data_IF_117551324477
#
_entry.id   IF_117551324477
#
_cell.length_a   1.000
_cell.length_b   1.000
_cell.length_c   1.000
_cell.angle_alpha   90.00
_cell.angle_beta   90.00
_cell.angle_gamma   90.00
#
_symmetry.space_group_name_H-M   'P 1'
#
loop_
_entity.id
_entity.type
_entity.pdbx_description
1 polymer ?
#
# COMPACT_ATOMS: atom_id res chain seq x y z
N UNK A 1 -4.39 -63.28 -8.13
CA UNK A 1 -3.21 -62.31 -7.89
C UNK A 1 -3.22 -60.66 -7.96
N UNK A 2 -3.25 -60.68 -9.76
CA UNK A 2 -3.13 -59.11 -10.00
C UNK A 2 -4.54 -57.92 -9.53
N UNK A 3 -5.28 -58.75 -9.54
CA UNK A 3 -6.72 -57.58 -9.19
C UNK A 3 -6.55 -57.40 -8.01
N UNK A 4 -5.95 -58.26 -6.59
CA UNK A 4 -5.52 -57.82 -5.35
C UNK A 4 -4.63 -56.89 -5.75
N UNK A 5 -3.71 -57.08 -6.02
CA UNK A 5 -2.38 -55.74 -5.97
C UNK A 5 -2.91 -54.66 -6.62
N UNK A 6 -3.70 -54.50 -7.56
CA UNK A 6 -4.20 -53.49 -8.47
C UNK A 6 -5.45 -52.75 -7.27
N UNK A 7 -5.82 -53.40 -6.48
CA UNK A 7 -6.79 -53.17 -5.25
C UNK A 7 -6.18 -52.12 -4.17
N UNK A 8 -4.94 -52.43 -3.93
CA UNK A 8 -4.36 -52.29 -2.81
C UNK A 8 -3.65 -51.02 -2.99
N UNK A 9 -2.90 -51.22 -4.37
CA UNK A 9 -2.24 -49.53 -5.20
C UNK A 9 -3.08 -49.15 -5.08
N UNK A 10 -4.87 -48.87 -5.91
CA UNK A 10 -5.76 -47.91 -5.92
C UNK A 10 -5.83 -47.09 -4.26
N UNK A 11 -6.23 -48.03 -3.13
CA UNK A 11 -6.13 -47.82 -1.87
C UNK A 11 -5.45 -47.17 -1.22
N UNK A 12 -4.14 -47.01 -1.55
CA UNK A 12 -3.10 -46.89 -1.51
C UNK A 12 -2.80 -45.28 -1.96
N UNK A 13 -3.06 -44.94 -3.11
CA UNK A 13 -2.55 -43.91 -3.59
C UNK A 13 -3.96 -42.93 -2.81
N UNK A 14 -5.05 -43.50 -3.07
CA UNK A 14 -6.30 -42.96 -2.29
C UNK A 14 -6.23 -42.22 -0.85
N UNK A 15 -5.43 -43.24 0.01
CA UNK A 15 -5.41 -43.19 1.53
C UNK A 15 -3.70 -42.00 1.32
N UNK A 16 -3.13 -41.92 0.51
CA UNK A 16 -1.88 -40.70 0.55
C UNK A 16 -2.59 -39.24 0.01
N UNK A 17 -3.12 -39.77 -1.12
CA UNK A 17 -3.95 -38.16 -1.56
C UNK A 17 -5.10 -37.96 -0.27
N UNK A 18 -5.77 -38.54 0.50
CA UNK A 18 -6.29 -38.03 1.47
C UNK A 18 -5.14 -37.35 2.47
N UNK A 19 -4.17 -37.92 2.57
CA UNK A 19 -3.42 -37.49 3.66
C UNK A 19 -2.76 -35.97 3.12
N UNK A 20 -2.32 -35.89 2.18
CA UNK A 20 -1.76 -34.61 1.13
C UNK A 20 -3.01 -33.70 1.15
N UNK A 21 -4.24 -34.14 1.08
CA UNK A 21 -5.47 -33.14 1.27
C UNK A 21 -4.95 -32.32 2.52
N UNK A 22 -5.34 -33.54 3.45
CA UNK A 22 -5.60 -32.87 4.74
C UNK A 22 -4.45 -31.99 5.56
N UNK A 23 -3.22 -32.08 4.78
CA UNK A 23 -1.93 -31.71 5.21
C UNK A 23 -2.20 -30.35 4.75
N UNK A 24 -2.01 -30.49 3.58
CA UNK A 24 -2.60 -28.70 2.93
C UNK A 24 -3.38 -28.08 3.76
N UNK A 25 -4.71 -28.83 3.81
CA UNK A 25 -6.01 -27.73 4.83
C UNK A 25 -5.49 -27.27 6.41
N UNK A 26 -4.46 -28.41 7.02
CA UNK A 26 -3.81 -27.37 7.94
C UNK A 26 -2.88 -26.70 7.88
N UNK A 27 -1.86 -26.83 6.82
CA UNK A 27 -1.22 -25.57 6.67
C UNK A 27 -1.96 -24.67 6.18
N UNK A 28 -2.72 -24.22 5.62
CA UNK A 28 -3.24 -23.15 4.92
C UNK A 28 -4.25 -22.61 6.22
N UNK A 29 -4.93 -23.39 7.41
CA UNK A 29 -5.46 -22.70 8.42
C UNK A 29 -4.03 -22.13 9.03
N UNK A 30 -3.24 -22.95 8.99
CA UNK A 30 -2.12 -22.24 10.69
C UNK A 30 -1.68 -20.85 9.89
N UNK A 31 -1.18 -20.98 8.44
CA UNK A 31 -0.61 -19.36 7.81
C UNK A 31 -1.57 -18.72 8.08
N UNK A 32 -2.83 -18.46 8.41
CA UNK A 32 -4.25 -17.66 7.82
C UNK A 32 -3.92 -17.36 9.20
N UNK A 33 -3.80 -18.43 11.01
CA UNK A 33 -3.70 -18.14 12.23
C UNK A 33 -2.80 -16.92 12.72
N UNK A 34 -1.22 -17.70 11.78
CA UNK A 34 -0.31 -16.78 11.96
C UNK A 34 -0.63 -15.36 11.70
N UNK A 35 -0.70 -15.27 10.38
CA UNK A 35 -1.22 -14.01 9.78
C UNK A 35 -2.20 -12.95 10.61
N UNK A 36 -3.20 -13.54 10.99
CA UNK A 36 -4.62 -13.21 11.48
C UNK A 36 -3.64 -12.29 13.26
N UNK A 37 -2.72 -13.06 13.69
CA UNK A 37 -2.19 -12.53 14.93
C UNK A 37 -1.48 -12.04 14.57
N UNK A 38 -0.27 -12.05 13.77
CA UNK A 38 0.27 -11.00 13.32
C UNK A 38 -0.44 -9.62 13.34
N UNK A 39 -1.67 -9.66 12.48
CA UNK A 39 -2.37 -8.73 12.27
C UNK A 39 -2.64 -7.27 13.34
N UNK A 40 -3.36 -8.10 14.34
CA UNK A 40 -4.15 -8.12 15.56
C UNK A 40 -2.84 -7.43 16.13
N UNK A 41 -2.02 -8.42 16.48
CA UNK A 41 -0.77 -7.39 17.55
C UNK A 41 -0.12 -5.75 16.88
N UNK A 42 -0.25 -5.46 15.68
CA UNK A 42 -0.42 -3.98 14.95
C UNK A 42 -1.50 -3.39 15.08
N UNK A 43 -2.94 -3.81 14.57
CA UNK A 43 -4.05 -3.36 15.29
C UNK A 43 -4.05 -2.65 16.67
N UNK A 44 -3.79 -3.63 17.51
CA UNK A 44 -3.60 -3.30 18.96
C UNK A 44 -2.37 -2.21 19.07
N UNK A 45 -1.20 -2.90 18.81
CA UNK A 45 -0.43 -1.91 18.80
C UNK A 45 -0.97 -0.01 18.59
N UNK A 46 -1.22 -0.45 17.74
CA UNK A 46 -1.91 1.25 17.45
C UNK A 46 -2.76 1.40 17.85
N UNK A 47 -4.20 0.64 18.07
CA UNK A 47 -5.06 1.20 19.11
C UNK A 47 -4.27 1.77 20.60
N UNK A 48 -2.92 1.37 21.43
CA UNK A 48 -3.09 1.71 21.95
C UNK A 48 -2.56 3.14 22.10
N UNK A 49 -1.71 3.59 21.19
CA UNK A 49 -0.91 4.37 20.78
C UNK A 49 -2.28 5.97 20.39
N UNK A 50 -3.08 5.68 19.53
CA UNK A 50 -4.19 6.33 19.39
C UNK A 50 -5.03 6.90 20.48
N UNK A 51 -5.63 5.63 21.60
CA UNK A 51 -6.25 5.91 22.77
C UNK A 51 -5.61 6.64 23.62
N UNK A 52 -3.89 6.78 24.05
CA UNK A 52 -3.36 7.27 24.88
C UNK A 52 -2.54 8.77 24.40
N UNK A 53 -3.02 9.17 23.72
CA UNK A 53 -1.77 10.27 22.52
C UNK A 53 -2.65 10.95 22.56
N UNK A 54 -2.56 12.34 23.00
CA UNK A 54 -3.27 13.85 22.27
C UNK A 54 -2.38 15.14 22.40
N UNK A 55 -2.63 15.34 20.96
CA UNK A 55 -1.79 16.93 20.41
C UNK A 55 -1.62 17.52 21.03
N UNK A 56 -0.77 18.20 21.17
CA UNK A 56 -0.60 19.44 21.96
C UNK A 56 -0.78 20.69 20.91
N UNK A 57 0.16 20.52 19.55
CA UNK A 57 -0.06 21.12 18.64
C UNK A 57 -0.85 20.95 17.59
N UNK A 58 -1.28 21.48 16.11
CA UNK A 58 -2.05 21.48 14.88
C UNK A 58 -1.67 20.54 14.44
N UNK A 59 -0.06 20.07 13.79
CA UNK A 59 0.59 19.06 13.20
C UNK A 59 0.51 17.96 13.96
N UNK A 60 0.63 17.72 15.21
CA UNK A 60 0.02 16.67 16.30
C UNK A 60 -1.13 16.29 15.97
N UNK A 61 -1.67 16.92 16.21
CA UNK A 61 -3.98 16.69 16.63
C UNK A 61 -4.07 15.88 14.92
N UNK A 62 -3.78 16.39 14.10
CA UNK A 62 -3.79 16.26 12.37
C UNK A 62 -3.22 15.14 12.07
N UNK A 63 -2.35 14.79 12.82
CA UNK A 63 -1.87 13.06 12.00
C UNK A 63 -2.09 11.76 12.92
N UNK A 64 -2.54 12.61 14.39
CA UNK A 64 -3.82 11.65 15.60
C UNK A 64 -4.43 11.29 14.71
N UNK A 65 -5.30 12.52 14.06
CA UNK A 65 -6.83 11.97 13.81
C UNK A 65 -6.62 11.18 12.12
N UNK A 66 -5.89 11.59 11.55
CA UNK A 66 -5.31 10.49 10.19
C UNK A 66 -4.97 8.97 11.29
N UNK A 67 -4.23 8.87 12.39
CA UNK A 67 -3.85 7.74 12.65
C UNK A 67 -4.97 7.18 13.55
N UNK A 68 -6.23 7.81 13.95
CA UNK A 68 -7.19 6.99 14.48
C UNK A 68 -8.62 6.45 12.93
N UNK A 69 -8.49 7.35 12.07
CA UNK A 69 -9.15 6.73 10.78
C UNK A 69 -7.93 5.82 10.38
N UNK A 70 -7.32 5.35 10.19
CA UNK A 70 -6.27 4.13 10.05
C UNK A 70 -6.72 3.39 10.59
N UNK A 71 -6.83 3.43 12.09
CA UNK A 71 -6.83 2.41 13.32
C UNK A 71 -8.16 1.86 13.15
N UNK A 72 -9.51 2.72 12.67
CA UNK A 72 -10.80 2.41 12.50
C UNK A 72 -10.77 1.64 11.36
N UNK A 73 -10.04 2.02 10.15
CA UNK A 73 -10.10 1.07 9.03
C UNK A 73 -9.36 -0.01 9.28
N UNK A 74 -8.44 -0.41 9.63
CA UNK A 74 -7.50 -1.56 10.35
C UNK A 74 -8.14 -2.25 10.82
N UNK A 75 -9.47 -2.18 11.51
CA UNK A 75 -10.14 -2.92 12.72
C UNK A 75 -11.22 -3.61 11.68
N UNK A 76 -11.87 -2.44 11.17
CA UNK A 76 -13.45 -3.16 10.05
C UNK A 76 -12.22 -4.30 9.17
N UNK A 77 -11.21 -3.93 8.54
CA UNK A 77 -10.33 -4.59 7.52
C UNK A 77 -10.30 -6.54 8.37
N UNK A 78 -10.07 -6.16 9.65
CA UNK A 78 -9.39 -7.28 10.61
C UNK A 78 -10.32 -7.77 11.27
N UNK A 79 -11.73 -7.46 11.04
CA UNK A 79 -12.73 -8.60 10.97
C UNK A 79 -13.57 -9.33 9.87
N UNK A 80 -13.03 -8.34 8.72
CA UNK A 80 -13.55 -9.17 7.89
C UNK A 80 -12.41 -10.18 7.21
N UNK A 81 -10.57 -9.68 7.49
CA UNK A 81 -10.31 -10.56 6.67
C UNK A 81 -10.28 -12.40 7.17
N UNK A 82 -9.94 -13.14 6.43
CA UNK A 82 -10.18 -14.46 5.70
C UNK A 82 -8.97 -15.21 5.30
N UNK A 83 -7.96 -14.34 4.29
CA UNK A 83 -7.17 -14.90 3.94
C UNK A 83 -5.53 -14.11 3.99
N UNK A 84 -4.66 -15.14 4.50
CA UNK A 84 -3.34 -14.44 4.76
C UNK A 84 -2.83 -12.72 4.11
N UNK A 85 -3.31 -13.03 2.47
CA UNK A 85 -3.25 -11.64 2.08
C UNK A 85 -4.01 -10.40 2.61
N UNK A 86 -5.10 -11.07 2.83
CA UNK A 86 -6.03 -9.67 3.22
C UNK A 86 -5.79 -9.30 4.59
N UNK A 87 -5.13 -10.08 6.19
CA UNK A 87 -4.34 -9.74 7.04
C UNK A 87 -3.32 -9.19 6.77
N UNK A 88 -2.05 -9.20 5.37
CA UNK A 88 -1.20 -8.51 5.03
C UNK A 88 -1.49 -7.16 4.86
N UNK A 89 -3.24 -6.86 4.08
CA UNK A 89 -3.68 -5.28 4.14
C UNK A 89 -3.90 -4.47 5.41
N UNK A 90 -4.50 -5.45 6.48
CA UNK A 90 -4.74 -4.63 8.07
C UNK A 90 -3.43 -4.60 8.06
N UNK A 91 -2.53 -5.14 8.08
CA UNK A 91 -1.09 -5.22 8.51
C UNK A 91 -0.57 -3.83 8.16
N UNK A 92 -0.81 -3.33 6.83
CA UNK A 92 0.01 -2.60 6.49
C UNK A 92 -1.09 -0.99 6.76
N UNK A 93 -2.47 -0.96 6.59
CA UNK A 93 -3.39 -0.08 7.00
C UNK A 93 -2.70 0.58 8.33
N UNK A 94 -2.37 -0.70 9.42
CA UNK A 94 -2.21 -0.44 11.01
C UNK A 94 -0.58 0.47 10.94
N UNK A 95 0.51 0.15 10.02
CA UNK A 95 1.63 0.52 9.85
C UNK A 95 0.95 1.74 9.86
N UNK A 96 0.76 2.32 8.54
CA UNK A 96 0.58 3.68 8.34
C UNK A 96 -0.12 4.22 9.53
N UNK A 97 -0.88 3.88 10.00
CA UNK A 97 -1.48 4.77 11.32
C UNK A 97 -0.36 4.78 12.18
N UNK A 98 0.70 4.10 12.51
CA UNK A 98 1.57 3.79 13.38
C UNK A 98 3.02 5.09 12.67
N UNK A 99 2.64 5.46 11.21
CA UNK A 99 3.28 6.31 10.99
C UNK A 99 3.26 7.12 11.40
N UNK A 100 1.59 7.88 11.53
CA UNK A 100 1.17 8.73 11.50
C UNK A 100 1.11 9.26 13.22
N UNK A 101 1.34 8.56 14.00
CA UNK A 101 1.50 8.09 15.24
C UNK A 101 2.89 8.72 15.52
N UNK A 102 4.06 8.05 15.07
CA UNK A 102 5.33 8.46 14.79
C UNK A 102 5.48 10.08 14.55
N UNK A 103 4.83 10.60 13.62
CA UNK A 103 4.94 11.96 13.22
C UNK A 103 4.60 12.88 14.14
N UNK A 104 3.52 12.20 14.86
CA UNK A 104 2.66 13.07 15.92
C UNK A 104 4.03 13.83 17.19
N UNK A 105 4.36 12.46 17.68
CA UNK A 105 5.01 12.24 18.59
C UNK A 105 6.70 12.94 18.40
N UNK A 106 6.82 13.06 17.37
CA UNK A 106 7.47 13.68 16.45
C UNK A 106 7.47 15.15 16.55
N UNK A 107 6.18 15.71 16.03
CA UNK A 107 6.06 16.91 16.33
C UNK A 107 5.68 17.93 17.54
N UNK A 108 5.62 17.01 18.39
CA UNK A 108 5.26 17.62 20.02
C UNK A 108 6.94 17.03 20.87
N UNK A 109 7.73 16.67 20.19
CA UNK A 109 9.30 16.44 20.58
C UNK A 109 9.33 15.24 21.40
N UNK A 110 8.53 14.06 21.37
CA UNK A 110 8.69 13.09 21.91
C UNK A 110 9.68 12.05 21.27
N UNK A 111 9.98 11.16 22.02
CA UNK A 111 10.49 9.89 21.71
C UNK A 111 9.97 9.44 20.80
N UNK A 112 9.79 9.27 19.58
CA UNK A 112 9.01 8.34 18.12
C UNK A 112 8.56 7.09 18.26
N UNK A 113 8.93 6.48 19.64
CA UNK A 113 9.11 5.49 19.66
C UNK A 113 10.00 3.95 18.87
N UNK A 114 9.70 2.82 19.01
CA UNK A 114 10.85 1.48 17.68
C UNK A 114 10.43 2.25 16.73
N UNK A 115 11.77 1.59 16.07
CA UNK A 115 11.40 1.89 14.68
C UNK A 115 10.33 0.90 14.15
N UNK A 116 9.51 1.47 12.98
CA UNK A 116 8.16 0.55 12.39
C UNK A 116 8.92 -0.34 11.02
N UNK A 117 8.77 -1.04 10.46
CA UNK A 117 9.14 -1.61 9.19
C UNK A 117 9.32 -0.66 8.12
N UNK A 118 10.03 -0.33 7.25
CA UNK A 118 10.28 0.26 6.18
C UNK A 118 8.87 -0.32 4.91
N UNK A 119 8.32 0.41 4.32
CA UNK A 119 7.26 0.17 3.43
C UNK A 119 8.17 0.28 2.29
N UNK A 120 8.44 -0.81 1.38
CA UNK A 120 9.36 -0.64 0.03
C UNK A 120 8.76 0.51 -0.83
N UNK A 121 7.00 0.78 -1.20
CA UNK A 121 6.61 2.02 -1.89
C UNK A 121 6.93 3.10 -1.45
N UNK A 122 6.88 3.27 -0.19
CA UNK A 122 6.77 4.90 0.71
C UNK A 122 8.44 4.87 0.52
N UNK A 123 9.92 4.21 0.30
CA UNK A 123 10.81 4.23 0.25
C UNK A 123 11.22 4.39 -1.15
N UNK A 124 10.31 3.86 -2.20
CA UNK A 124 10.63 4.72 -3.40
C UNK A 124 9.88 5.45 -4.04
N UNK A 125 9.38 6.07 -3.30
CA UNK A 125 8.38 7.49 -3.30
C UNK A 125 9.07 8.86 -2.76
N UNK A 126 9.99 8.81 -2.40
CA UNK A 126 11.12 9.55 -1.65
C UNK A 126 10.46 10.26 -0.74
N UNK A 127 11.14 11.04 0.06
CA UNK A 127 10.71 11.79 1.10
C UNK A 127 11.61 13.38 1.22
N UNK A 128 10.40 14.32 1.46
CA UNK A 128 11.01 15.38 1.53
C UNK A 128 12.01 15.58 2.72
N UNK A 129 13.20 16.14 1.97
CA UNK A 129 14.64 16.56 2.77
C UNK A 129 14.52 17.84 3.12
N UNK A 130 14.23 18.80 1.85
CA UNK A 130 14.73 20.40 2.81
C UNK A 130 12.70 21.21 2.31
N UNK A 131 12.72 22.12 3.08
CA UNK A 131 12.01 23.29 3.27
C UNK A 131 11.33 23.67 1.69
N UNK A 132 10.49 23.35 1.14
CA UNK A 132 10.11 23.35 0.01
C UNK A 132 8.90 24.83 -0.47
N UNK A 133 8.65 26.40 -0.48
CA UNK A 133 7.64 26.80 -1.28
C UNK A 133 7.46 26.69 -2.68
N UNK A 134 6.04 26.92 -2.63
CA UNK A 134 6.13 27.02 -4.47
C UNK A 134 4.23 27.83 -4.56
N UNK A 135 4.45 28.29 -5.62
CA UNK A 135 2.63 29.26 -6.46
C UNK A 135 2.29 28.29 -7.47
N UNK A 136 1.93 27.67 -7.06
CA UNK A 136 1.00 27.28 -8.76
C UNK A 136 -0.57 27.52 -8.72
N UNK A 137 -0.53 28.14 -10.28
CA UNK A 137 -2.37 28.86 -10.31
C UNK A 137 -3.12 29.59 -9.33
N UNK A 138 -1.89 30.32 -8.60
CA UNK A 138 -2.61 31.31 -7.90
C UNK A 138 -2.50 30.96 -6.24
N UNK A 139 -1.93 29.73 -6.02
CA UNK A 139 -2.22 28.78 -4.78
C UNK A 139 -1.06 28.54 -4.09
N UNK A 140 -0.52 29.06 -3.08
CA UNK A 140 0.77 28.85 -2.40
C UNK A 140 0.95 27.71 -1.40
N UNK A 141 1.61 26.53 -1.69
CA UNK A 141 1.47 25.45 -1.34
C UNK A 141 3.42 25.42 -0.82
N UNK A 142 3.61 24.56 0.54
CA UNK A 142 4.65 24.33 1.19
C UNK A 142 4.62 22.58 1.46
N UNK A 143 5.97 22.41 1.41
CA UNK A 143 6.62 20.82 1.82
C UNK A 143 7.92 21.37 3.01
N UNK A 144 7.50 20.21 3.38
CA UNK A 144 8.42 20.71 4.84
C UNK A 144 9.13 18.90 5.43
N UNK A 145 10.19 18.73 5.85
CA UNK A 145 10.70 17.60 6.56
C UNK A 145 10.34 17.22 7.69
N UNK A 146 9.88 19.11 8.28
CA UNK A 146 9.59 18.95 9.61
C UNK A 146 7.87 19.78 9.99
N UNK A 147 7.85 18.97 11.19
CA UNK A 147 6.15 19.48 11.19
C UNK A 147 6.57 21.56 11.50
N UNK A 148 5.39 22.15 10.98
CA UNK A 148 5.52 23.43 11.35
C UNK A 148 4.11 24.23 11.11
N UNK A 149 3.63 25.25 11.75
CA UNK A 149 2.26 26.05 11.46
C UNK A 149 1.77 25.94 10.24
N UNK A 150 3.04 26.04 9.13
CA UNK A 150 2.65 26.09 7.72
C UNK A 150 2.49 24.44 6.87
N UNK A 151 2.61 23.78 7.63
CA UNK A 151 3.17 22.21 6.67
C UNK A 151 2.40 21.41 7.87
N UNK A 152 0.97 21.50 8.54
CA UNK A 152 0.40 20.64 9.48
C UNK A 152 -0.52 19.12 9.19
N UNK A 153 -0.21 18.80 7.80
CA UNK A 153 -0.25 17.80 7.15
C UNK A 153 0.91 16.82 6.55
N UNK A 154 0.55 15.74 7.87
CA UNK A 154 1.66 14.58 7.42
C UNK A 154 0.93 13.83 6.63
N UNK A 155 2.20 12.99 5.43
CA UNK A 155 1.98 12.02 4.83
C UNK A 155 3.11 10.53 5.05
N UNK A 156 3.06 9.53 4.92
CA UNK A 156 3.99 8.82 5.69
C UNK A 156 4.51 8.11 4.30
N UNK A 157 4.51 8.72 3.06
CA UNK A 157 4.59 7.97 1.78
C UNK A 157 4.31 6.76 1.08
N UNK A 158 4.15 6.62 0.10
CA UNK A 158 4.02 5.43 -0.86
C UNK A 158 3.01 5.88 -1.81
N UNK A 159 2.29 5.32 -3.02
CA UNK A 159 1.16 5.53 -3.75
C UNK A 159 -0.01 6.02 -3.54
N UNK A 160 -0.54 6.96 -4.47
CA UNK A 160 -2.45 7.40 -4.35
C UNK A 160 -2.75 7.55 -5.52
N UNK A 161 -3.47 6.68 -6.41
CA UNK A 161 -3.79 6.30 -7.63
C UNK A 161 -2.88 6.32 -8.80
N UNK A 162 -1.77 5.46 -8.31
CA UNK A 162 -0.70 4.50 -9.10
C UNK A 162 0.22 6.11 -9.15
N UNK A 163 0.36 6.93 -8.52
CA UNK A 163 1.44 8.26 -8.24
C UNK A 163 1.96 7.74 -7.17
N UNK A 164 3.42 7.81 -7.17
CA UNK A 164 4.35 7.94 -5.48
C UNK A 164 3.67 9.30 -5.21
N UNK A 165 3.65 9.68 -3.91
CA UNK A 165 3.65 10.84 -2.86
C UNK A 165 4.46 11.01 -2.12
N UNK A 166 5.83 11.29 -1.61
CA UNK A 166 6.76 11.65 -0.80
C UNK A 166 6.30 11.64 0.19
N UNK A 167 7.21 11.16 1.50
CA UNK A 167 6.87 11.24 2.78
C UNK A 167 7.13 12.58 3.16
N UNK A 168 6.57 13.46 4.16
CA UNK A 168 6.44 14.46 4.38
C UNK A 168 5.60 15.57 4.67
N UNK A 169 5.90 16.94 5.42
CA UNK A 169 4.51 17.34 5.82
C UNK A 169 4.05 18.65 4.95
N UNK A 170 2.97 18.61 4.77
CA UNK A 170 2.48 19.51 3.89
C UNK A 170 1.54 20.82 4.36
N UNK A 171 1.60 22.00 3.63
CA UNK A 171 0.67 22.75 3.66
C UNK A 171 -0.98 22.37 3.52
N UNK A 172 -1.19 21.50 2.59
CA UNK A 172 -2.44 20.83 2.31
C UNK A 172 -2.46 19.74 2.17
N UNK A 173 -3.51 19.00 1.90
CA UNK A 173 -3.28 17.56 1.56
C UNK A 173 -3.49 17.49 0.24
N UNK A 174 -2.82 17.85 -0.74
CA UNK A 174 -2.88 17.67 -2.02
C UNK A 174 -3.15 16.68 -2.65
N UNK A 175 -2.87 14.92 -2.04
CA UNK A 175 -3.09 13.87 -2.27
C UNK A 175 -4.44 13.31 -1.89
N UNK A 176 -5.56 13.73 -1.10
CA UNK A 176 -6.19 13.21 -0.49
C UNK A 176 -7.40 13.31 -1.77
N UNK A 177 -7.75 14.21 -2.54
CA UNK A 177 -8.57 14.33 -3.42
C UNK A 177 -8.41 13.17 -4.50
N UNK A 178 -7.08 12.63 -4.59
CA UNK A 178 -7.04 11.42 -5.75
C UNK A 178 -6.93 10.19 -4.78
N UNK A 179 -6.97 10.14 -3.49
CA UNK A 179 -7.10 8.84 -2.99
C UNK A 179 -8.88 8.54 -2.41
N UNK A 180 -9.39 9.71 -2.78
CA UNK A 180 -10.85 9.15 -2.55
C UNK A 180 -11.97 9.28 -4.12
N UNK A 181 -10.84 10.30 -5.06
CA UNK A 181 -11.78 10.15 -6.51
C UNK A 181 -11.30 8.99 -7.21
N UNK A 182 -9.61 8.39 -7.12
CA UNK A 182 -8.67 7.84 -7.74
C UNK A 182 -8.33 8.30 -9.06
N UNK A 183 -8.62 9.56 -9.08
CA UNK A 183 -8.14 10.26 -10.24
C UNK A 183 -7.27 11.89 -9.84
N UNK A 184 -6.49 12.26 -10.70
CA UNK A 184 -5.55 13.24 -9.88
C UNK A 184 -6.30 14.29 -10.86
N UNK A 185 -6.01 15.63 -10.13
CA UNK A 185 -6.72 16.46 -10.86
C UNK A 185 -5.96 17.50 -12.22
N UNK A 186 -6.25 18.34 -13.06
CA UNK A 186 -5.00 19.17 -13.99
C UNK A 186 -4.77 20.01 -13.06
N UNK A 187 -3.11 20.17 -13.11
CA UNK A 187 -2.39 20.96 -12.58
C UNK A 187 -1.60 19.77 -11.74
N UNK A 188 -2.23 18.81 -11.60
CA UNK A 188 -1.39 18.35 -10.11
C UNK A 188 -0.04 17.39 -10.42
N UNK A 189 0.70 17.51 -11.82
CA UNK A 189 1.92 17.30 -12.25
C UNK A 189 2.56 18.95 -12.08
N UNK A 190 1.99 19.63 -12.77
CA UNK A 190 2.76 21.24 -12.40
C UNK A 190 2.97 21.49 -11.09
N UNK A 191 2.15 20.58 -10.09
CA UNK A 191 2.55 20.67 -8.50
C UNK A 191 3.52 20.04 -7.62
N UNK A 192 3.63 19.22 -8.70
CA UNK A 192 4.28 18.08 -8.24
C UNK A 192 5.65 18.34 -8.80
N UNK A 193 6.24 18.97 -9.70
CA UNK A 193 7.46 19.39 -10.46
C UNK A 193 7.91 20.53 -9.94
N UNK A 194 7.29 21.49 -9.47
CA UNK A 194 7.77 22.62 -8.93
C UNK A 194 8.10 22.46 -7.61
N UNK A 195 7.23 21.04 -6.04
CA UNK A 195 7.90 21.30 -4.93
C UNK A 195 8.70 20.11 -5.08
N UNK A 196 8.97 19.05 -5.99
CA UNK A 196 10.57 18.01 -5.70
C UNK A 196 11.13 18.19 -6.90
N UNK A 197 11.16 19.26 -8.15
CA UNK A 197 12.21 19.13 -8.83
C UNK A 197 13.56 19.40 -8.30
N UNK A 198 14.31 18.43 -8.34
CA UNK A 198 16.11 18.32 -8.26
C UNK A 198 16.03 17.74 -6.84
N UNK A 199 14.47 17.60 -6.25
CA UNK A 199 15.39 16.44 -4.88
C UNK A 199 15.45 15.43 -4.99
N UNK A 200 16.56 14.92 -4.13
CA UNK A 200 16.98 13.45 -4.11
C UNK A 200 16.39 12.57 -4.05
N UNK A 201 15.65 11.16 -4.66
CA UNK A 201 15.22 10.01 -4.38
C UNK A 201 13.65 10.26 -4.59
N UNK A 202 13.18 11.52 -5.05
CA UNK A 202 11.84 11.69 -5.74
C UNK A 202 11.94 11.77 -7.35
N UNK A 203 10.52 10.96 -7.82
CA UNK A 203 10.63 10.85 -9.09
C UNK A 203 10.56 12.26 -9.84
N UNK A 204 11.19 12.26 -10.87
CA UNK A 204 10.90 13.31 -12.02
C UNK A 204 9.43 13.27 -12.21
N UNK A 205 9.03 14.57 -12.51
CA UNK A 205 7.42 14.94 -12.70
C UNK A 205 7.43 14.11 -13.87
N UNK A 206 7.60 13.90 -15.21
CA UNK A 206 7.34 12.78 -16.59
C UNK A 206 7.40 11.30 -15.74
N UNK A 207 8.40 11.04 -15.14
CA UNK A 207 7.90 9.35 -14.55
C UNK A 207 7.00 9.42 -13.24
N UNK A 208 6.64 10.56 -12.73
CA UNK A 208 5.58 10.43 -11.70
C UNK A 208 4.08 10.75 -12.40
N UNK A 209 4.34 11.50 -13.61
CA UNK A 209 2.91 11.31 -14.60
C UNK A 209 2.64 10.00 -14.92
N UNK A 210 3.69 9.14 -15.38
CA UNK A 210 3.21 8.23 -16.04
C UNK A 210 3.52 6.85 -14.51
N UNK A 211 3.70 7.25 -13.29
CA UNK A 211 2.92 6.88 -12.47
C UNK A 211 4.66 5.93 -12.38
N UNK A 212 5.63 5.92 -13.22
CA UNK A 212 7.17 5.14 -12.70
C UNK A 212 8.06 5.54 -11.98
N UNK A 213 8.06 4.95 -11.32
CA UNK A 213 9.50 4.55 -9.95
C UNK A 213 10.91 5.30 -10.00
N UNK A 214 11.83 6.65 -9.21
CA UNK A 214 12.63 6.44 -9.35
C UNK A 214 13.56 5.59 -9.92
N UNK A 215 13.79 4.34 -8.75
CA UNK A 215 14.63 3.27 -8.89
C UNK A 215 14.75 2.56 -10.18
N UNK A 216 13.16 2.62 -10.62
CA UNK A 216 13.47 2.30 -12.34
C UNK A 216 14.43 3.08 -13.44
N UNK A 217 14.98 4.23 -12.86
CA UNK A 217 15.90 4.93 -13.71
C UNK A 217 17.02 4.76 -13.52
N UNK A 218 17.06 4.09 -12.33
CA UNK A 218 18.47 3.32 -11.83
C UNK A 218 18.71 2.39 -12.64
N UNK A 219 17.93 1.81 -12.36
CA UNK A 219 17.88 0.29 -13.09
C UNK A 219 17.79 0.24 -14.50
N UNK A 220 17.13 1.38 -15.43
CA UNK A 220 17.61 1.70 -16.55
C UNK A 220 18.52 2.19 -17.00
N UNK A 221 18.57 3.28 -16.52
CA UNK A 221 20.29 4.04 -16.69
C UNK A 221 21.38 2.80 -16.42
N UNK A 222 21.17 1.44 -16.02
CA UNK A 222 22.23 0.05 -15.25
C UNK A 222 21.84 -0.48 -16.91
N UNK A 223 20.83 -0.41 -17.54
CA UNK A 223 20.58 -1.04 -18.87
C UNK A 223 21.08 -0.36 -19.91
N UNK A 224 21.08 0.83 -19.76
CA UNK A 224 21.56 1.67 -21.09
C UNK A 224 23.14 1.96 -20.91
N UNK A 225 23.92 1.75 -19.78
CA UNK A 225 25.58 1.96 -19.72
C UNK A 225 26.20 0.36 -20.02
N UNK A 226 25.04 -0.67 -19.93
CA UNK A 226 25.12 -2.23 -19.92
C UNK A 226 25.32 -2.98 -21.88
N UNK A 227 25.83 -2.10 -22.44
CA UNK A 227 25.64 -2.52 -24.39
C UNK A 227 26.53 -3.62 -24.22
N UNK A 228 26.59 -4.59 -24.40
CA UNK A 228 26.68 -5.81 -25.43
C UNK A 228 26.30 -7.16 -24.31
N UNK A 229 25.59 -8.34 -24.15
CA UNK A 229 25.49 -9.62 -24.40
C UNK A 229 24.59 -10.51 -25.23
N UNK A 230 24.83 -10.25 -26.56
CA UNK A 230 24.96 -10.64 -27.57
C UNK A 230 24.24 -12.45 -27.81
N UNK A 231 23.29 -12.90 -28.42
CA UNK A 231 22.84 -13.69 -29.32
C UNK A 231 21.96 -14.64 -28.43
N UNK A 232 20.77 -14.64 -29.63
CA UNK A 232 20.37 -16.05 -29.72
C UNK A 232 19.94 -17.02 -28.60
N UNK A 233 18.70 -16.79 -27.67
CA UNK A 233 17.77 -18.22 -27.93
C UNK A 233 16.39 -17.93 -28.14
N UNK A 234 15.36 -18.18 -28.84
CA UNK A 234 13.73 -18.73 -28.56
C UNK A 234 12.43 -17.74 -27.82
N UNK A 235 12.64 -17.41 -29.02
CA UNK A 235 10.98 -16.69 -29.06
C UNK A 235 9.90 -18.18 -28.97
N UNK A 236 9.10 -17.87 -27.68
CA UNK A 236 7.69 -18.35 -27.79
C UNK A 236 7.00 -17.93 -26.65
N UNK A 237 5.76 -17.26 -27.30
CA UNK A 237 4.93 -16.67 -26.49
C UNK A 237 3.85 -14.98 -26.15
N UNK A 238 3.66 -14.86 -27.38
CA UNK A 238 2.89 -13.81 -27.47
C UNK A 238 1.34 -14.19 -26.87
N UNK A 239 0.90 -13.32 -26.42
CA UNK A 239 -0.68 -13.28 -25.50
C UNK A 239 -0.61 -11.83 -25.44
N UNK A 240 -1.11 -11.72 -26.63
CA UNK A 240 -2.00 -10.23 -26.42
C UNK A 240 -3.69 -10.71 -25.57
N UNK A 241 -3.99 -9.75 -24.36
CA UNK A 241 -5.56 -9.92 -24.06
C UNK A 241 -5.66 -8.61 -23.69
N UNK A 242 -5.52 -7.70 -24.29
CA UNK A 242 -6.90 -6.41 -24.66
C UNK A 242 -8.33 -7.32 -25.00
N UNK A 243 -9.05 -7.02 -24.40
CA UNK A 243 -10.68 -7.04 -24.93
C UNK A 243 -11.81 -7.82 -23.87
N UNK A 244 -12.67 -6.77 -23.96
CA UNK A 244 -13.76 -6.56 -22.97
C UNK A 244 -14.73 -8.10 -23.58
N UNK A 245 -15.16 -8.53 -21.91
CA UNK A 245 -16.47 -9.64 -21.73
C UNK A 245 -17.43 -8.76 -21.62
N UNK A 246 -18.57 -8.60 -22.15
CA UNK A 246 -19.90 -8.68 -21.92
C UNK A 246 -20.19 -9.39 -21.22
N UNK A 247 -21.11 -9.16 -20.15
CA UNK A 247 -22.18 -9.95 -19.39
C UNK A 247 -23.24 -8.84 -19.02
N UNK A 248 -24.10 -8.42 -20.59
CA UNK A 248 -25.57 -8.29 -20.96
C UNK A 248 -25.70 -9.89 -20.58
N UNK A 249 -27.09 -9.71 -19.69
CA UNK A 249 -28.75 -10.35 -20.11
C UNK A 249 -29.02 -11.81 -19.28
N UNK A 250 -30.00 -11.20 -18.19
CA UNK A 250 -31.67 -12.25 -18.41
C UNK A 250 -31.42 -13.53 -17.54
N UNK A 251 -31.96 -13.38 -16.56
CA UNK A 251 -32.09 -14.55 -15.80
C UNK A 251 -33.37 -14.01 -15.11
N UNK A 252 -34.46 -14.08 -15.38
CA UNK A 252 -36.25 -13.78 -14.48
C UNK A 252 -36.32 -14.86 -14.00
N UNK A 253 -36.12 -14.67 -12.33
CA UNK A 253 -37.10 -15.16 -11.37
C UNK A 253 -38.01 -14.60 -10.86
N UNK A 254 -39.44 -14.57 -11.61
CA UNK A 254 -40.29 -13.67 -11.00
C UNK A 254 -40.92 -14.19 -9.41
N UNK A 255 -41.38 -13.27 -8.69
CA UNK A 255 -42.92 -13.02 -8.37
C UNK A 255 -43.13 -14.22 -7.73
N UNK A 256 -43.43 -13.60 -5.95
CA UNK A 256 -43.94 -14.24 -4.74
C UNK A 256 -44.69 -13.37 -3.47
N UNK A 257 -45.47 -12.80 -3.68
CA UNK A 257 -46.23 -12.28 -2.93
C UNK A 257 -47.06 -12.90 -1.57
N UNK A 258 -46.51 -13.14 -0.19
CA UNK A 258 -47.52 -13.56 0.30
C UNK A 258 -47.26 -13.16 1.82
N UNK A 259 -48.23 -12.23 2.14
CA UNK A 259 -48.79 -12.06 3.62
C UNK A 259 -47.74 -10.86 4.15
#
# INVERSE_FOLDING_TARGET
>A
MGAVVVVVVILAVVALGLVVVRNQGQAKARRLADAQAEARRWVERLGGQVVNLSGSDEPSRQALADASERYTAAGSQMEQARTPEQCALVTKTAMEGLYYVRAARLAMGLDPGPELPVDREAERAGRVEEDRRVSVEGHDYHASPHAGQGTPYYYPGGRVAGRPVPQGWYSEPWWKPALVAGAWGVGSMVLFSAMFSGMAGIPDAAAWEAGYDAGQADAMSDFDQGGDVGGDQDFAGGGDFGGGGDFGGGGDFGGGDFF
#
